data_IF_858940025932
#
_entry.id   IF_858940025932
#
_cell.length_a   1.000
_cell.length_b   1.000
_cell.length_c   1.000
_cell.angle_alpha   90.00
_cell.angle_beta   90.00
_cell.angle_gamma   90.00
#
_symmetry.space_group_name_H-M   'P 1'
#
loop_
_entity.id
_entity.type
_entity.pdbx_description
1 polymer ?
#
# COMPACT_ATOMS: atom_id res chain seq x y z
N UNK A 1 7.15 -9.40 11.84
CA UNK A 1 8.41 -9.27 10.91
C UNK A 1 9.64 -10.21 10.94
N UNK A 2 10.18 -10.44 9.62
CA UNK A 2 11.15 -11.38 9.51
C UNK A 2 12.19 -11.28 9.38
N UNK A 3 12.66 -10.19 8.32
CA UNK A 3 13.52 -9.33 7.82
C UNK A 3 13.10 -7.57 7.91
N UNK A 4 14.38 -6.80 8.38
CA UNK A 4 14.69 -5.25 8.11
C UNK A 4 15.93 -5.28 7.45
N UNK A 5 15.53 -3.87 6.77
CA UNK A 5 16.61 -3.43 6.22
C UNK A 5 16.80 -1.66 5.64
N UNK A 6 17.37 -1.25 6.18
CA UNK A 6 17.82 0.34 6.58
C UNK A 6 18.71 1.09 5.40
N UNK A 7 18.08 1.38 4.08
CA UNK A 7 18.54 1.81 2.96
C UNK A 7 18.50 3.61 3.65
N UNK A 8 18.63 4.26 4.47
CA UNK A 8 18.54 6.03 4.63
C UNK A 8 19.76 5.69 5.63
N UNK A 9 19.96 5.01 6.50
CA UNK A 9 21.13 5.23 7.94
C UNK A 9 21.57 4.21 7.85
N UNK A 10 21.42 2.70 7.07
CA UNK A 10 21.97 1.50 7.42
C UNK A 10 22.27 1.04 8.76
N UNK A 11 21.18 1.17 9.61
CA UNK A 11 21.05 0.98 10.81
C UNK A 11 20.97 -1.12 10.76
N UNK A 12 21.11 -1.29 11.54
CA UNK A 12 20.85 -2.77 11.60
C UNK A 12 19.37 -3.28 12.51
N UNK A 13 19.41 -2.87 14.21
CA UNK A 13 18.14 -2.85 14.41
C UNK A 13 16.96 -2.13 14.02
N UNK A 14 15.60 -2.20 13.65
CA UNK A 14 14.23 -1.86 13.79
C UNK A 14 14.24 -0.51 14.12
N UNK A 15 13.84 0.50 13.36
CA UNK A 15 13.35 1.94 14.05
C UNK A 15 12.44 2.28 13.07
N UNK A 16 11.50 3.41 13.21
CA UNK A 16 10.88 4.27 12.15
C UNK A 16 10.62 5.51 13.32
N UNK A 17 11.45 6.93 12.55
CA UNK A 17 11.62 7.97 13.53
C UNK A 17 10.77 8.74 12.72
N UNK A 18 9.74 8.64 11.44
CA UNK A 18 8.55 9.09 10.84
C UNK A 18 7.53 8.77 11.42
N UNK A 19 7.07 7.33 11.39
CA UNK A 19 5.47 6.76 12.04
C UNK A 19 4.84 6.59 10.95
N UNK A 20 5.25 6.73 9.62
CA UNK A 20 4.75 6.56 8.15
C UNK A 20 4.44 4.84 8.33
N UNK A 21 5.71 4.62 8.44
CA UNK A 21 6.06 2.77 7.69
C UNK A 21 5.78 1.91 8.76
N UNK A 22 5.17 2.03 10.02
CA UNK A 22 4.69 1.55 10.63
C UNK A 22 3.20 1.40 10.93
N UNK A 23 2.52 2.48 10.51
CA UNK A 23 0.79 2.53 10.49
C UNK A 23 0.92 1.98 9.17
N UNK A 24 1.29 1.82 8.10
CA UNK A 24 1.27 0.94 7.04
C UNK A 24 1.81 -0.31 7.39
N UNK A 25 2.52 -0.75 7.52
CA UNK A 25 2.68 -2.31 8.44
C UNK A 25 1.43 -2.48 9.23
N UNK A 26 1.17 -1.54 10.28
CA UNK A 26 -0.30 -1.93 10.65
C UNK A 26 -1.40 -1.96 10.49
N UNK A 27 -1.88 -1.42 9.05
CA UNK A 27 -3.02 -1.54 8.45
C UNK A 27 -2.84 -2.98 7.88
N UNK A 28 -1.63 -3.52 7.04
CA UNK A 28 -1.22 -4.46 6.60
C UNK A 28 -1.71 -6.15 7.52
N UNK A 29 -0.69 -5.89 8.48
CA UNK A 29 -0.51 -7.23 9.12
C UNK A 29 -0.21 -6.60 10.90
N UNK A 30 -1.08 -5.66 11.51
CA UNK A 30 -1.00 -5.34 12.49
C UNK A 30 -1.83 -6.55 13.56
N UNK A 31 -1.10 -6.87 14.41
CA UNK A 31 -2.04 -7.97 15.27
C UNK A 31 -3.16 -7.49 16.09
N UNK A 32 -3.42 -6.36 16.39
CA UNK A 32 -4.00 -5.42 17.14
C UNK A 32 -4.11 -5.38 19.02
N UNK A 33 -3.06 -6.53 19.21
CA UNK A 33 -2.66 -6.69 20.87
C UNK A 33 -3.02 -6.08 21.50
N UNK A 34 -2.66 -4.54 21.45
CA UNK A 34 -2.78 -3.50 22.61
C UNK A 34 -3.93 -3.23 22.59
N UNK A 35 -5.31 -3.25 21.43
CA UNK A 35 -6.67 -2.81 21.76
C UNK A 35 -7.75 -4.14 22.12
N UNK A 36 -7.34 -5.33 22.39
CA UNK A 36 -7.71 -6.65 22.06
C UNK A 36 -8.48 -6.88 20.98
N UNK A 37 -7.71 -7.11 20.41
CA UNK A 37 -7.88 -6.91 18.73
C UNK A 37 -8.88 -5.86 17.39
N UNK A 38 -9.34 -5.11 18.28
CA UNK A 38 -10.17 -4.26 17.65
C UNK A 38 -9.37 -3.47 16.59
N UNK A 39 -7.91 -2.70 16.49
CA UNK A 39 -7.29 -2.52 15.45
C UNK A 39 -6.38 -3.12 15.11
N UNK A 40 -6.72 -4.43 14.30
CA UNK A 40 -5.99 -5.37 13.91
C UNK A 40 -5.73 -4.95 12.04
N UNK A 41 -4.63 -5.46 11.60
CA UNK A 41 -4.44 -5.14 10.24
C UNK A 41 -5.76 -6.40 9.59
N UNK A 42 -5.75 -5.89 7.97
CA UNK A 42 -6.45 -6.77 7.41
C UNK A 42 -5.64 -8.73 7.39
N UNK A 43 -4.60 -8.86 7.09
CA UNK A 43 -3.73 -9.69 6.85
C UNK A 43 -3.08 -10.07 8.59
N UNK A 44 -3.37 -10.13 9.71
CA UNK A 44 -2.40 -10.45 10.75
C UNK A 44 -1.32 -11.57 11.31
N UNK A 45 -1.33 -12.29 10.28
CA UNK A 45 -0.83 -13.71 10.45
C UNK A 45 0.24 -13.60 9.81
N UNK A 46 0.37 -12.42 8.79
CA UNK A 46 1.25 -12.83 7.58
C UNK A 46 2.45 -11.89 8.15
N UNK A 47 3.55 -12.65 7.48
CA UNK A 47 5.20 -12.33 7.87
C UNK A 47 5.68 -11.19 6.95
N UNK A 48 6.14 -10.15 7.84
CA UNK A 48 6.62 -8.69 6.79
C UNK A 48 8.22 -8.78 6.72
N UNK A 49 8.64 -8.35 5.46
CA UNK A 49 10.13 -7.81 5.31
C UNK A 49 10.01 -6.15 4.75
N UNK A 50 10.73 -5.62 5.69
CA UNK A 50 10.79 -4.13 5.69
C UNK A 50 11.94 -3.74 5.10
N UNK A 51 11.59 -2.71 4.08
CA UNK A 51 12.62 -1.92 3.68
C UNK A 51 12.36 -0.43 4.08
N UNK A 52 13.33 0.14 5.20
CA UNK A 52 12.97 1.40 5.40
C UNK A 52 13.68 2.34 4.28
N UNK A 53 12.97 2.83 3.23
CA UNK A 53 13.03 4.34 2.39
C UNK A 53 12.93 5.65 2.56
N UNK A 54 12.42 5.99 3.80
CA UNK A 54 11.92 7.31 4.10
C UNK A 54 12.46 7.78 5.20
N UNK A 55 13.16 8.94 5.21
CA UNK A 55 13.98 9.20 6.17
C UNK A 55 12.52 10.17 7.45
N UNK A 56 13.31 10.97 8.25
CA UNK A 56 12.76 11.00 9.03
C UNK A 56 11.53 12.01 9.06
N UNK A 57 12.00 12.99 7.81
CA UNK A 57 10.80 14.03 7.32
C UNK A 57 9.81 13.50 6.49
N UNK A 58 9.66 11.90 6.29
CA UNK A 58 8.52 11.43 5.34
C UNK A 58 9.73 11.26 3.78
N UNK A 59 10.42 11.92 3.62
CA UNK A 59 11.57 12.19 2.20
C UNK A 59 11.93 10.71 2.16
N UNK A 60 12.03 10.38 0.64
CA UNK A 60 13.14 9.34 -0.03
C UNK A 60 13.76 9.65 -1.15
N UNK A 61 14.73 9.11 -1.54
CA UNK A 61 15.45 9.09 -2.92
C UNK A 61 15.72 8.06 -3.78
N UNK A 62 15.15 8.60 -4.92
CA UNK A 62 15.25 7.39 -5.79
C UNK A 62 15.91 5.96 -5.98
N UNK A 63 17.81 6.39 -5.60
CA UNK A 63 18.68 5.68 -5.09
C UNK A 63 17.91 4.39 -4.28
N UNK A 64 17.92 4.56 -3.17
CA UNK A 64 17.10 4.08 -1.79
C UNK A 64 16.12 2.98 -2.29
N UNK A 65 15.05 3.37 -3.49
CA UNK A 65 14.09 2.54 -3.47
C UNK A 65 14.76 1.75 -4.47
N UNK A 66 15.65 2.11 -6.28
CA UNK A 66 16.24 1.51 -6.43
C UNK A 66 17.19 -0.12 -5.70
N UNK A 67 17.87 0.30 -4.89
CA UNK A 67 18.32 -0.37 -3.76
C UNK A 67 17.46 -1.49 -2.86
N UNK A 68 16.52 -0.80 -2.69
CA UNK A 68 15.37 -1.73 -1.75
C UNK A 68 14.64 -2.79 -3.04
N UNK A 69 14.56 -2.34 -4.41
CA UNK A 69 13.81 -3.41 -5.25
C UNK A 69 14.43 -4.44 -5.48
N UNK A 70 15.88 -3.58 -5.37
CA UNK A 70 17.29 -4.94 -5.98
C UNK A 70 17.02 -5.57 -4.63
N UNK A 71 17.09 -5.26 -3.81
CA UNK A 71 17.22 -6.26 -2.24
C UNK A 71 16.05 -7.28 -2.01
N UNK A 72 14.95 -7.01 -2.57
CA UNK A 72 13.46 -7.52 -2.39
C UNK A 72 13.53 -8.86 -3.37
N UNK A 73 14.15 -8.27 -4.27
CA UNK A 73 14.30 -9.53 -6.06
C UNK A 73 15.29 -10.26 -5.39
N UNK A 74 16.76 -9.68 -4.73
CA UNK A 74 17.60 -11.07 -3.98
C UNK A 74 16.69 -11.74 -2.69
N UNK A 75 16.21 -11.67 -1.95
CA UNK A 75 15.56 -11.99 -1.25
C UNK A 75 14.28 -12.81 -1.46
N UNK A 76 13.71 -12.71 -2.67
CA UNK A 76 12.39 -13.28 -2.37
C UNK A 76 11.98 -14.34 -2.63
N UNK A 77 13.13 -15.50 -3.07
CA UNK A 77 12.89 -16.84 -3.08
C UNK A 77 13.09 -17.36 -1.70
N UNK A 78 14.36 -16.60 -0.97
CA UNK A 78 15.01 -17.30 0.66
C UNK A 78 13.78 -16.83 1.57
N UNK A 79 12.73 -15.40 1.42
CA UNK A 79 11.98 -15.24 2.27
C UNK A 79 9.84 -15.57 1.67
N UNK A 80 10.22 -16.26 0.53
CA UNK A 80 8.87 -16.46 0.07
C UNK A 80 8.28 -15.20 -0.38
N UNK A 81 8.89 -13.88 -0.62
CA UNK A 81 8.14 -12.65 -0.68
C UNK A 81 6.97 -12.82 -2.05
N UNK A 82 6.20 -12.21 -1.84
CA UNK A 82 4.74 -13.09 -2.92
C UNK A 82 3.90 -11.39 -3.08
N UNK A 83 4.28 -10.11 -2.34
CA UNK A 83 3.48 -9.09 -2.31
C UNK A 83 4.64 -8.03 -2.00
N UNK A 84 4.42 -6.86 -2.88
CA UNK A 84 5.65 -5.86 -2.70
C UNK A 84 4.60 -4.64 -2.24
N UNK A 85 4.12 -4.06 -1.23
CA UNK A 85 3.34 -2.75 -0.84
C UNK A 85 4.39 -1.25 -1.10
N UNK A 86 4.05 -0.52 -1.46
CA UNK A 86 4.63 0.82 -1.88
C UNK A 86 3.69 1.46 -1.64
N UNK A 87 3.68 2.21 -0.36
CA UNK A 87 2.60 3.37 0.01
C UNK A 87 3.30 4.60 0.45
N UNK A 88 4.58 4.89 -0.96
CA UNK A 88 5.31 6.20 -0.79
C UNK A 88 5.44 6.90 -1.95
N UNK A 89 5.39 8.23 -1.95
CA UNK A 89 5.20 9.40 -2.90
C UNK A 89 6.47 9.45 -3.40
N UNK A 90 6.50 10.60 -4.61
CA UNK A 90 7.63 11.29 -5.00
C UNK A 90 7.41 12.89 -4.83
N UNK A 91 8.45 13.85 -4.71
CA UNK A 91 8.10 14.87 -4.86
C UNK A 91 7.89 15.31 -6.10
N UNK A 92 7.35 16.83 -6.40
CA UNK A 92 7.05 17.42 -7.60
C UNK A 92 7.90 17.14 -8.89
N UNK A 93 9.48 17.34 -8.37
CA UNK A 93 10.58 17.63 -9.27
C UNK A 93 11.33 16.47 -9.84
N UNK A 94 11.09 14.76 -9.39
CA UNK A 94 11.82 13.87 -9.86
C UNK A 94 12.10 13.47 -11.57
N UNK A 95 12.82 13.98 -11.62
CA UNK A 95 13.72 13.89 -13.34
C UNK A 95 12.45 12.40 -13.60
N UNK A 96 12.23 12.75 -14.99
CA UNK A 96 11.87 12.08 -15.66
C UNK A 96 13.06 10.39 -15.40
N UNK A 97 13.65 10.50 -15.99
CA UNK A 97 14.80 9.81 -16.22
C UNK A 97 14.63 8.88 -14.59
N UNK A 98 14.98 9.30 -13.86
CA UNK A 98 14.88 8.45 -12.64
C UNK A 98 13.47 7.55 -12.54
N UNK A 99 12.39 8.32 -12.46
CA UNK A 99 10.72 7.54 -12.85
C UNK A 99 10.72 6.67 -13.98
N UNK A 100 11.56 6.50 -14.64
CA UNK A 100 11.65 5.61 -15.94
C UNK A 100 12.55 4.55 -15.32
N UNK A 101 13.38 4.51 -14.59
CA UNK A 101 13.84 3.80 -13.85
C UNK A 101 13.58 2.76 -13.25
N UNK A 102 12.89 3.45 -11.96
CA UNK A 102 12.17 2.84 -11.32
C UNK A 102 10.88 2.00 -11.77
N UNK A 103 10.14 2.71 -12.47
CA UNK A 103 9.34 1.99 -13.50
C UNK A 103 9.81 0.53 -13.71
N UNK A 104 10.89 0.54 -14.61
CA UNK A 104 11.92 -0.92 -14.68
C UNK A 104 11.84 -1.56 -13.99
N UNK A 105 12.29 -1.12 -12.76
CA UNK A 105 12.83 -2.08 -11.79
C UNK A 105 11.53 -2.55 -10.97
N UNK A 106 10.16 -1.83 -10.97
CA UNK A 106 9.10 -2.41 -10.41
C UNK A 106 8.15 -3.59 -11.47
N UNK A 107 8.75 -3.62 -12.98
CA UNK A 107 8.26 -4.52 -14.03
C UNK A 107 9.29 -5.36 -13.76
N UNK A 108 10.52 -5.29 -13.05
CA UNK A 108 11.11 -6.59 -12.82
C UNK A 108 11.16 -7.66 -11.64
N UNK A 109 10.09 -6.78 -10.47
CA UNK A 109 9.53 -6.95 -9.42
C UNK A 109 8.54 -7.70 -9.82
N UNK A 110 7.68 -7.16 -10.90
CA UNK A 110 6.33 -7.84 -10.96
C UNK A 110 7.17 -9.59 -11.91
N UNK A 111 8.02 -9.29 -12.81
CA UNK A 111 7.97 -10.09 -13.77
C UNK A 111 8.81 -11.45 -12.97
N UNK A 112 9.15 -11.38 -11.67
CA UNK A 112 9.72 -12.32 -10.27
C UNK A 112 8.64 -13.06 -10.17
N UNK A 113 7.21 -12.47 -10.55
CA UNK A 113 6.11 -12.89 -9.93
C UNK A 113 6.04 -12.48 -8.82
N UNK A 114 6.26 -11.26 -8.32
CA UNK A 114 5.15 -10.54 -7.01
C UNK A 114 4.29 -9.49 -7.21
N UNK A 115 3.58 -9.41 -6.88
CA UNK A 115 2.62 -8.68 -6.78
C UNK A 115 2.89 -7.24 -6.74
N UNK A 116 2.94 -5.79 -7.07
CA UNK A 116 3.39 -4.92 -6.70
C UNK A 116 1.91 -3.93 -6.78
N UNK A 117 1.83 -4.00 -5.39
CA UNK A 117 0.56 -2.72 -4.97
C UNK A 117 1.10 -1.90 -4.69
N UNK A 118 0.57 -0.39 -5.57
CA UNK A 118 1.13 1.28 -5.48
C UNK A 118 -0.09 2.36 -4.85
N UNK A 119 0.25 2.79 -3.70
CA UNK A 119 -0.56 4.20 -4.24
C UNK A 119 -0.74 5.35 -4.78
N UNK A 120 -2.04 5.34 -5.40
CA UNK A 120 -2.48 6.01 -6.21
C UNK A 120 -1.93 7.26 -6.37
N UNK A 121 -1.46 8.24 -5.11
CA UNK A 121 -0.98 9.79 -4.87
C UNK A 121 -2.21 9.87 -4.12
N UNK A 122 -1.70 11.44 -3.92
CA UNK A 122 -2.68 12.69 -2.60
C UNK A 122 -3.02 13.79 -3.59
N UNK A 123 -2.59 13.51 -4.41
CA UNK A 123 -2.87 15.12 -5.37
C UNK A 123 -3.97 15.28 -6.50
N UNK A 124 -4.84 14.68 -6.06
CA UNK A 124 -5.96 14.62 -6.96
C UNK A 124 -7.00 16.26 -6.09
N UNK A 125 -7.82 16.02 -6.12
CA UNK A 125 -8.84 15.07 -7.33
C UNK A 125 -8.99 15.63 -8.73
N UNK A 126 -7.89 16.55 -9.37
CA UNK A 126 -8.12 17.08 -10.66
C UNK A 126 -7.21 15.27 -11.58
N UNK A 127 -7.69 15.40 -12.69
CA UNK A 127 -7.37 14.38 -13.70
C UNK A 127 -5.94 14.14 -14.59
N UNK A 128 -5.65 13.14 -13.81
CA UNK A 128 -3.81 12.84 -14.06
C UNK A 128 -3.48 13.38 -13.13
N UNK A 129 -3.94 13.26 -11.99
CA UNK A 129 -2.94 12.96 -10.46
C UNK A 129 -2.74 11.44 -9.89
N UNK A 130 -2.56 10.42 -10.66
CA UNK A 130 -1.83 9.02 -10.13
C UNK A 130 -0.44 9.44 -10.31
N UNK A 131 0.21 8.95 -9.12
CA UNK A 131 1.23 8.94 -9.04
C UNK A 131 2.69 8.71 -9.89
N UNK A 132 3.42 8.77 -10.23
CA UNK A 132 4.14 8.45 -11.31
C UNK A 132 4.07 6.80 -11.07
N UNK A 133 4.63 6.30 -10.18
CA UNK A 133 4.59 4.60 -9.88
C UNK A 133 3.40 4.01 -10.08
N UNK A 134 2.40 4.91 -9.72
CA UNK A 134 0.44 4.29 -9.73
C UNK A 134 0.68 4.47 -11.36
N UNK A 135 1.14 4.75 -12.50
CA UNK A 135 1.28 4.33 -13.88
C UNK A 135 1.79 3.52 -14.53
N UNK A 136 2.37 2.59 -13.80
CA UNK A 136 3.15 1.94 -14.23
C UNK A 136 1.95 0.40 -14.54
N UNK A 137 2.34 -0.35 -15.98
CA UNK A 137 1.53 -1.04 -16.58
C UNK A 137 1.27 -2.13 -15.56
N UNK A 138 1.87 -2.70 -14.92
CA UNK A 138 1.46 -3.92 -14.23
C UNK A 138 1.76 -3.76 -12.80
N UNK A 139 1.76 -2.46 -11.98
CA UNK A 139 1.11 -2.26 -10.88
C UNK A 139 0.17 -2.56 -10.63
N UNK A 140 -1.03 -2.74 -9.52
CA UNK A 140 -2.09 -2.53 -8.46
C UNK A 140 -2.36 -1.29 -8.03
N UNK A 141 -2.61 -0.33 -8.57
CA UNK A 141 -2.48 1.18 -8.12
C UNK A 141 -3.97 1.43 -7.41
N UNK A 142 -4.01 1.66 -5.89
CA UNK A 142 -5.06 1.51 -4.97
C UNK A 142 -5.24 3.29 -4.90
N UNK A 143 -6.64 3.74 -5.16
CA UNK A 143 -7.00 5.14 -4.59
C UNK A 143 -7.69 4.88 -3.66
N UNK A 144 -8.13 6.00 -2.96
CA UNK A 144 -8.86 6.02 -1.45
C UNK A 144 -10.21 6.37 -2.08
N UNK A 145 -11.26 5.76 -1.60
CA UNK A 145 -12.42 5.75 -1.36
C UNK A 145 -13.50 5.25 0.04
N UNK A 146 -14.16 6.06 0.70
CA UNK A 146 -14.62 5.82 2.16
C UNK A 146 -15.66 4.80 2.03
N UNK A 147 -16.31 4.98 0.99
CA UNK A 147 -17.73 4.40 0.67
C UNK A 147 -18.96 4.95 1.80
N UNK A 148 -19.50 4.06 2.50
CA UNK A 148 -20.16 3.60 3.46
C UNK A 148 -19.92 3.98 5.22
N UNK A 149 -18.35 3.95 4.84
CA UNK A 149 -17.49 3.78 5.92
C UNK A 149 -17.65 4.47 7.40
N UNK A 150 -17.48 6.08 6.57
CA UNK A 150 -17.31 7.21 7.79
C UNK A 150 -19.54 7.36 7.82
N UNK A 151 -20.49 6.86 7.17
CA UNK A 151 -21.77 7.14 7.38
C UNK A 151 -23.12 7.85 6.45
N UNK A 152 -21.91 7.79 5.34
CA UNK A 152 -22.58 8.58 4.62
C UNK A 152 -22.35 10.12 4.33
N UNK A 153 -21.63 10.71 3.55
CA UNK A 153 -21.41 11.93 3.28
C UNK A 153 -19.75 12.09 2.35
N UNK A 154 -19.55 13.25 2.55
CA UNK A 154 -18.50 13.69 1.51
C UNK A 154 -17.65 13.04 1.87
N UNK A 155 -16.66 12.11 1.14
CA UNK A 155 -15.38 10.97 1.81
C UNK A 155 -14.49 12.54 1.26
N UNK A 156 -13.69 12.69 2.46
CA UNK A 156 -12.32 13.12 2.70
C UNK A 156 -11.65 13.03 1.24
N UNK A 157 -11.80 11.39 1.34
CA UNK A 157 -10.59 10.61 0.10
C UNK A 157 -11.25 11.51 -1.37
N UNK A 158 -12.37 11.93 -1.73
CA UNK A 158 -12.76 12.65 -2.95
C UNK A 158 -11.94 13.80 -3.34
N UNK A 159 -11.06 14.39 -2.24
CA UNK A 159 -10.58 16.04 -2.63
C UNK A 159 -8.90 15.09 -2.48
N UNK A 160 -8.20 14.45 -2.32
CA UNK A 160 -7.52 13.99 -2.42
C UNK A 160 -6.57 13.13 -3.02
N UNK A 161 -7.59 11.80 -3.19
CA UNK A 161 -7.02 10.41 -4.49
C UNK A 161 -6.75 11.50 -5.45
N UNK A 162 -5.50 10.29 -5.79
CA UNK A 162 -4.48 10.59 -7.24
C UNK A 162 -5.79 9.33 -8.29
N UNK A 163 -6.44 10.62 -9.18
CA UNK A 163 -7.29 10.04 -10.26
C UNK A 163 -6.47 9.70 -11.52
N UNK A 164 -7.11 9.45 -12.52
CA UNK A 164 -6.75 8.53 -14.32
C UNK A 164 -6.90 9.60 -14.78
N UNK A 165 -6.12 9.77 -15.58
CA UNK A 165 -6.05 10.29 -16.78
C UNK A 165 -7.87 10.35 -17.65
N UNK A 166 -8.36 11.03 -18.40
CA UNK A 166 -9.89 10.84 -19.02
C UNK A 166 -9.78 10.11 -19.96
N UNK A 167 -8.25 9.92 -20.51
CA UNK A 167 -7.96 10.16 -22.13
C UNK A 167 -7.13 8.77 -22.23
N UNK A 168 -7.45 7.47 -22.47
CA UNK A 168 -7.99 6.25 -22.57
C UNK A 168 -6.67 5.15 -23.12
N UNK A 169 -5.68 5.33 -22.76
CA UNK A 169 -4.50 4.03 -23.04
C UNK A 169 -4.56 3.64 -21.59
N UNK A 170 -4.25 3.81 -20.22
CA UNK A 170 -4.10 3.28 -19.35
C UNK A 170 -5.39 3.54 -18.27
N UNK A 171 -6.56 2.76 -18.18
CA UNK A 171 -7.05 2.97 -16.65
C UNK A 171 -6.53 3.30 -15.46
N UNK A 172 -6.54 3.76 -14.52
CA UNK A 172 -6.14 3.82 -13.08
C UNK A 172 -6.90 4.96 -12.35
N UNK A 173 -7.15 4.32 -11.27
CA UNK A 173 -6.39 3.49 -10.38
C UNK A 173 -7.37 2.11 -10.89
N UNK A 174 -6.69 1.19 -10.92
CA UNK A 174 -6.90 -0.47 -10.73
C UNK A 174 -8.32 -0.49 -9.68
N UNK A 175 -7.96 0.27 -8.26
CA UNK A 175 -8.89 -0.29 -7.30
C UNK A 175 -9.19 1.22 -6.53
N UNK A 176 -10.00 1.11 -5.43
CA UNK A 176 -9.87 1.79 -4.39
C UNK A 176 -9.92 0.97 -2.79
N UNK A 177 -10.13 1.28 -2.13
CA UNK A 177 -9.83 1.26 -0.36
C UNK A 177 -10.35 2.41 0.32
N UNK A 178 -10.83 2.04 1.90
CA UNK A 178 -10.39 2.98 2.85
C UNK A 178 -9.46 3.68 3.15
N UNK A 179 -9.17 4.79 2.89
CA UNK A 179 -8.31 5.88 3.64
C UNK A 179 -7.97 6.86 4.25
N UNK A 180 -9.25 6.91 4.87
CA UNK A 180 -9.43 8.00 5.90
C UNK A 180 -9.54 7.78 7.15
N UNK A 181 -9.40 8.43 7.89
CA UNK A 181 -9.24 8.51 9.52
C UNK A 181 -8.94 7.24 9.97
N UNK A 182 -7.81 6.27 8.95
CA UNK A 182 -7.67 4.76 9.60
C UNK A 182 -7.06 4.82 10.32
N UNK A 183 -7.49 4.04 11.39
CA UNK A 183 -6.07 3.64 12.67
C UNK A 183 -5.79 2.30 12.88
N UNK A 184 -4.59 2.64 13.11
CA UNK A 184 -3.77 1.86 12.81
C UNK A 184 -1.92 1.50 13.55
N UNK A 185 -1.24 1.04 13.90
CA UNK A 185 -0.33 0.56 14.78
C UNK A 185 1.11 2.67 14.82
N UNK A 186 1.11 2.79 15.84
CA UNK A 186 1.51 4.05 16.36
C UNK A 186 3.53 3.58 16.44
N UNK A 187 3.91 4.40 15.59
CA UNK A 187 5.48 4.38 16.19
C UNK A 187 6.20 4.92 17.37
N UNK A 188 5.04 6.06 17.84
CA UNK A 188 5.27 6.85 19.67
C UNK A 188 4.72 6.22 20.43
N UNK A 189 4.44 4.78 20.29
CA UNK A 189 3.79 3.42 21.24
C UNK A 189 4.65 3.18 22.35
N UNK A 190 4.60 3.72 23.87
CA UNK A 190 5.15 3.85 25.10
C UNK A 190 4.57 3.18 25.73
N UNK A 191 5.38 1.77 26.45
CA UNK A 191 4.62 1.31 27.87
C UNK A 191 4.90 2.38 29.22
N UNK A 192 3.90 2.27 29.98
CA UNK A 192 3.02 3.14 31.00
C UNK A 192 2.92 2.17 31.95
N UNK A 193 3.45 2.10 33.15
CA UNK A 193 2.97 1.21 34.48
C UNK A 193 2.71 -0.67 33.21
N UNK A 194 1.67 -0.81 33.06
CA UNK A 194 0.77 -2.00 33.08
C UNK A 194 0.43 -1.72 31.89
N UNK A 195 0.05 -0.92 31.31
CA UNK A 195 -0.32 -0.02 29.95
C UNK A 195 0.60 0.34 28.77
N UNK A 196 -0.58 1.27 27.86
CA UNK A 196 0.66 1.34 26.32
C UNK A 196 0.06 2.70 26.45
N UNK A 197 0.71 3.91 25.97
CA UNK A 197 0.30 4.90 25.57
C UNK A 197 0.60 5.40 24.11
N UNK A 198 -0.23 6.02 23.26
CA UNK A 198 0.34 6.38 21.83
C UNK A 198 0.30 4.81 21.29
N UNK A 199 -0.52 3.57 21.33
CA UNK A 199 0.09 1.99 20.42
C UNK A 199 -0.74 2.77 19.17
N UNK A 200 -1.76 3.29 19.05
CA UNK A 200 -2.51 3.68 17.92
C UNK A 200 -2.51 4.92 17.06
N UNK A 201 -2.83 5.46 16.58
CA UNK A 201 -3.37 6.67 15.74
C UNK A 201 -3.92 6.66 14.28
N UNK A 202 -4.69 7.73 14.05
CA UNK A 202 -5.32 7.84 12.48
C UNK A 202 -4.56 8.46 11.81
N UNK A 203 -4.58 7.60 10.62
CA UNK A 203 -4.15 8.55 9.40
C UNK A 203 -5.07 8.63 8.17
N UNK A 204 -4.56 9.87 7.33
CA UNK A 204 -5.68 9.29 6.22
C UNK A 204 -4.48 9.59 4.79
N UNK A 205 -4.93 8.87 3.45
CA UNK A 205 -4.23 9.00 2.25
C UNK A 205 -4.65 7.67 2.04
N UNK A 206 -3.98 7.61 0.29
CA UNK A 206 -3.99 6.17 -0.54
C UNK A 206 -2.90 5.23 0.20
N UNK A 207 -1.83 6.15 1.14
CA UNK A 207 -0.75 5.22 1.74
C UNK A 207 -1.57 4.13 2.63
N UNK A 208 -2.74 4.52 3.22
CA UNK A 208 -3.44 3.52 4.15
C UNK A 208 -4.48 2.94 3.41
N UNK A 209 -4.64 3.13 1.95
CA UNK A 209 -6.12 2.72 1.12
C UNK A 209 -4.81 1.14 0.73
N UNK A 210 -3.77 2.02 0.23
CA UNK A 210 -2.90 0.59 -0.43
C UNK A 210 -2.75 -0.89 0.28
N UNK A 211 -2.20 -0.74 1.67
CA UNK A 211 -2.08 -1.97 2.52
C UNK A 211 -3.26 -2.74 3.02
N UNK A 212 -4.39 -2.33 2.90
CA UNK A 212 -5.70 -2.67 2.76
C UNK A 212 -5.56 -3.77 1.86
N UNK A 213 -5.66 -3.51 0.70
CA UNK A 213 -5.29 -4.44 -0.80
C UNK A 213 -4.38 -5.16 -0.63
N UNK A 214 -3.03 -5.05 0.09
CA UNK A 214 -1.97 -5.89 0.32
C UNK A 214 -2.37 -7.15 1.01
N UNK A 215 -3.23 -6.68 2.46
CA UNK A 215 -3.42 -7.87 3.21
C UNK A 215 -4.38 -8.34 2.68
N UNK A 216 -5.46 -7.95 1.63
CA UNK A 216 -6.62 -9.14 1.17
C UNK A 216 -5.41 -9.86 0.31
N UNK A 217 -4.72 -9.45 -0.40
CA UNK A 217 -3.72 -10.27 -1.36
C UNK A 217 -3.36 -10.86 -0.44
N UNK A 218 -2.74 -10.93 0.51
CA UNK A 218 -1.72 -12.15 1.47
C UNK A 218 -3.35 -13.30 1.82
N UNK A 219 -4.50 -12.68 2.28
CA UNK A 219 -5.31 -13.77 2.52
C UNK A 219 -5.51 -14.56 1.28
N UNK A 220 -5.26 -13.90 0.19
CA UNK A 220 -6.55 -14.78 -0.81
C UNK A 220 -4.94 -15.59 -1.18
N UNK A 221 -3.96 -15.53 -0.89
CA UNK A 221 -2.80 -16.36 -1.54
C UNK A 221 -2.74 -17.14 -0.06
N UNK A 222 -3.21 -16.96 1.16
CA UNK A 222 -3.39 -17.80 1.50
C UNK A 222 -3.96 -19.06 1.79
N UNK A 223 -5.23 -18.34 1.25
CA UNK A 223 -6.44 -19.64 0.81
C UNK A 223 -6.21 -20.43 -0.55
N UNK A 224 -5.23 -19.41 -1.69
CA UNK A 224 -4.66 -19.97 -2.64
C UNK A 224 -3.50 -19.64 -3.33
N UNK A 225 -2.40 -20.81 -2.44
CA UNK A 225 -0.85 -20.45 -2.73
C UNK A 225 -0.42 -20.34 -3.75
N UNK A 226 -1.01 -21.00 -5.36
CA UNK A 226 -0.49 -21.40 -6.44
C UNK A 226 -0.65 -20.23 -7.34
N UNK A 227 -1.91 -19.62 -6.79
CA UNK A 227 -1.75 -18.32 -8.07
C UNK A 227 -0.97 -17.35 -8.08
N UNK A 228 -0.27 -16.72 -9.35
CA UNK A 228 0.33 -16.22 -9.99
C UNK A 228 0.03 -14.59 -9.40
N UNK A 229 0.72 -13.96 -9.33
CA UNK A 229 0.63 -12.30 -9.13
C UNK A 229 -0.27 -11.77 -10.15
N UNK A 230 -0.52 -12.16 -11.42
CA UNK A 230 -1.56 -11.43 -12.44
C UNK A 230 -2.57 -12.22 -12.16
N UNK A 231 -3.24 -13.42 -11.63
CA UNK A 231 -3.90 -13.95 -11.00
C UNK A 231 -4.65 -12.99 -9.93
N UNK A 232 -4.03 -12.80 -8.99
CA UNK A 232 -4.63 -12.27 -7.60
C UNK A 232 -4.93 -10.73 -8.14
N UNK A 233 -3.82 -10.36 -8.86
CA UNK A 233 -4.62 -8.62 -9.54
C UNK A 233 -6.02 -8.71 -10.18
N UNK A 234 -6.26 -9.87 -10.87
CA UNK A 234 -7.06 -10.01 -11.55
C UNK A 234 -8.46 -10.19 -10.38
N UNK A 235 -8.07 -11.26 -9.96
CA UNK A 235 -9.50 -11.81 -8.76
C UNK A 235 -9.45 -10.53 -7.82
N UNK A 236 -8.90 -9.76 -7.54
CA UNK A 236 -9.09 -8.90 -6.77
C UNK A 236 -9.74 -7.74 -7.12
N UNK A 237 -9.19 -7.39 -8.97
CA UNK A 237 -10.23 -6.35 -9.62
C UNK A 237 -11.42 -6.79 -9.81
N UNK A 238 -11.67 -7.93 -10.20
CA UNK A 238 -13.33 -8.65 -10.75
C UNK A 238 -14.05 -8.89 -9.08
N UNK A 239 -13.84 -9.23 -7.74
CA UNK A 239 -14.29 -8.99 -6.46
C UNK A 239 -14.67 -7.72 -6.20
N UNK A 240 -14.37 -6.75 -7.29
CA UNK A 240 -14.51 -5.12 -6.58
C UNK A 240 -16.56 -4.92 -6.37
N UNK A 241 -16.64 -3.66 -5.85
CA UNK A 241 -17.96 -3.99 -5.56
C UNK A 241 -17.63 -2.38 -6.49
N UNK A 242 -18.97 -1.98 -7.55
CA UNK A 242 -18.96 -1.17 -7.92
C UNK A 242 -19.56 -0.18 -7.67
N UNK A 243 -18.75 1.51 -7.43
CA UNK A 243 -19.23 2.30 -6.73
C UNK A 243 -20.48 3.44 -7.48
N UNK A 244 -20.74 2.80 -8.66
CA UNK A 244 -21.37 3.63 -10.03
C UNK A 244 -20.44 4.92 -9.64
N UNK A 245 -19.44 5.27 -9.67
CA UNK A 245 -18.54 6.27 -10.02
C UNK A 245 -17.79 6.36 -11.37
N UNK A 246 -16.80 7.43 -11.93
CA UNK A 246 -16.39 7.31 -13.05
C UNK A 246 -14.82 6.32 -12.82
N UNK A 247 -14.67 5.80 -13.94
CA UNK A 247 -13.16 4.76 -13.89
C UNK A 247 -12.30 5.66 -12.99
N UNK A 248 -12.17 6.65 -13.50
CA UNK A 248 -10.79 7.34 -12.78
C UNK A 248 -10.58 7.60 -11.71
N UNK A 249 -12.22 7.79 -10.66
CA UNK A 249 -12.51 7.71 -9.15
C UNK A 249 -12.04 5.95 -8.84
N UNK A 250 -12.73 5.39 -9.20
CA UNK A 250 -13.16 3.80 -8.54
C UNK A 250 -12.00 3.09 -9.09
N UNK A 251 -11.79 3.02 -10.27
CA UNK A 251 -11.25 1.62 -11.10
C UNK A 251 -12.54 0.71 -11.25
N UNK A 252 -11.88 -0.51 -10.87
CA UNK A 252 -12.78 -1.57 -10.76
C UNK A 252 -13.88 -1.61 -9.96
N UNK A 253 -13.93 -0.43 -9.09
CA UNK A 253 -14.66 -0.47 -7.28
C UNK A 253 -14.14 -0.15 -6.58
N UNK A 254 -14.66 -0.45 -5.29
CA UNK A 254 -14.29 -0.97 -3.52
C UNK A 254 -13.79 -2.46 -3.21
N UNK A 255 -12.43 -2.40 -3.08
CA UNK A 255 -12.35 -3.60 -2.21
C UNK A 255 -13.34 -4.21 -1.53
N UNK A 256 -13.39 -5.54 -2.00
CA UNK A 256 -14.66 -6.13 -1.06
C UNK A 256 -13.56 -7.70 -0.84
N UNK A 257 -13.17 -8.13 0.00
CA UNK A 257 -12.59 -8.96 0.58
C UNK A 257 -13.44 -9.85 0.79
N UNK A 258 -15.11 -10.12 1.18
CA UNK A 258 -15.82 -11.22 1.19
C UNK A 258 -15.78 -11.84 -0.12
N UNK A 259 -16.21 -11.40 -0.63
CA UNK A 259 -16.42 -11.63 -2.73
C UNK A 259 -15.08 -12.17 -3.10
N UNK A 260 -13.52 -11.64 -2.42
CA UNK A 260 -12.46 -11.91 -3.17
C UNK A 260 -12.55 -13.21 -2.64
N UNK A 261 -12.88 -14.01 -1.44
CA UNK A 261 -12.34 -15.33 -0.59
C UNK A 261 -13.39 -16.29 -0.81
N UNK A 262 -14.13 -16.06 -1.40
CA UNK A 262 -15.72 -16.54 -2.06
C UNK A 262 -16.04 -17.08 -3.21
N UNK A 263 -15.16 -16.50 -3.82
CA UNK A 263 -15.11 -17.02 -5.19
C UNK A 263 -13.40 -17.52 -5.35
#
# INVERSE_FOLDING_TARGET
MVAFRDFVRHRKSPYDDAGHGTHVAGCLAGSGLISGGKYRGVAPGCKLVIGKVLDREGGGDTHMMLEALEWVLEQKDQMGIRILNISVGFEEQVELVKIEKLLQALEEVWQAGILVVVAAGNKGPGPGSISPLGMGGHTLTVGCHDGDYNGGGVTLCARYSGRGPTTQVMKKPDIVAPGTNIMAACAGCRKRGNGYEYAYTAKSGTSFAAPLVSGAAALLLEKSPRLTAKEVKRRICYSASDLKEPWSKQGWGMLNIRNLLEN
#
